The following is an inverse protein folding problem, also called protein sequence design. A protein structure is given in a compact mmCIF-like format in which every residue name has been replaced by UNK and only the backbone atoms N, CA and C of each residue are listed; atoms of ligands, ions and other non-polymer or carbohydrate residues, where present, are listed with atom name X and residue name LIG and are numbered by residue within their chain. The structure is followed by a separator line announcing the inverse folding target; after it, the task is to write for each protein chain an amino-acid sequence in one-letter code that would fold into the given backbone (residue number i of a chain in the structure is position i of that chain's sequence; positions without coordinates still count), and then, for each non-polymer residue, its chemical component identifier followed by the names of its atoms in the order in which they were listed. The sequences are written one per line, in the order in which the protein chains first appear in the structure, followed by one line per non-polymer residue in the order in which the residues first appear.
data_IF_028816689816
#
_entry.id   IF_028816689816
#
_cell.length_a   1.000
_cell.length_b   1.000
_cell.length_c   1.000
_cell.angle_alpha   90.00
_cell.angle_beta   90.00
_cell.angle_gamma   90.00
#
_symmetry.space_group_name_H-M   'P 1'
#
loop_
_entity.id
_entity.type
_entity.pdbx_description
1 polymer ?
#
# COMPACT_ATOMS: atom_id res chain seq x y z
N UNK A 1 48.62 23.54 59.73
CA UNK A 1 48.90 23.68 57.76
C UNK A 1 48.41 22.84 57.16
N UNK A 2 47.94 23.56 56.14
CA UNK A 2 47.49 23.04 54.91
C UNK A 2 45.91 21.82 55.05
N UNK A 3 45.29 23.24 53.75
CA UNK A 3 44.18 22.65 52.82
C UNK A 3 43.97 20.96 52.57
N UNK A 4 42.75 20.63 52.46
CA UNK A 4 42.00 20.18 51.70
C UNK A 4 40.67 20.01 51.73
N UNK A 5 40.06 20.95 50.98
CA UNK A 5 38.50 21.14 50.52
C UNK A 5 37.69 20.09 49.45
N UNK A 6 36.97 19.52 49.53
CA UNK A 6 36.07 18.89 48.35
C UNK A 6 34.58 19.00 48.79
N UNK A 7 33.68 19.44 47.87
CA UNK A 7 32.59 19.89 47.91
C UNK A 7 31.41 19.33 48.33
N UNK A 8 30.46 20.05 48.87
CA UNK A 8 28.93 19.59 48.50
C UNK A 8 28.34 19.10 47.23
N UNK A 9 27.16 18.38 47.45
CA UNK A 9 26.68 18.79 45.94
C UNK A 9 26.31 17.35 45.33
N UNK A 10 25.77 16.08 45.81
CA UNK A 10 25.26 15.26 45.34
C UNK A 10 24.12 15.41 44.60
N UNK A 11 24.04 15.16 43.21
CA UNK A 11 23.29 14.25 42.38
C UNK A 11 21.92 14.90 42.56
N UNK A 12 21.60 15.78 41.85
CA UNK A 12 20.06 16.36 41.61
C UNK A 12 20.03 17.01 39.99
N UNK A 13 20.63 16.46 39.43
CA UNK A 13 20.32 16.96 37.89
C UNK A 13 20.68 15.98 36.71
N UNK A 14 19.56 15.42 36.17
CA UNK A 14 19.63 14.66 35.05
C UNK A 14 18.10 13.96 34.70
N UNK A 15 17.30 14.82 34.49
CA UNK A 15 15.78 14.14 34.45
C UNK A 15 15.19 15.06 33.63
N UNK A 16 15.77 15.74 32.78
CA UNK A 16 14.70 16.93 31.72
C UNK A 16 15.61 17.23 30.36
N UNK A 17 16.20 16.13 29.75
CA UNK A 17 16.59 16.07 28.07
C UNK A 17 15.63 15.22 27.04
N UNK A 18 14.79 14.11 27.93
CA UNK A 18 13.79 13.92 26.79
C UNK A 18 12.19 13.98 26.14
N UNK A 19 12.01 15.36 26.19
CA UNK A 19 10.89 15.92 25.51
C UNK A 19 11.17 17.15 24.45
N UNK A 20 11.47 16.74 23.48
CA UNK A 20 11.70 17.12 22.06
C UNK A 20 11.68 16.39 20.88
N UNK A 21 10.47 15.75 21.01
CA UNK A 21 9.93 15.38 19.68
C UNK A 21 8.77 14.87 19.38
N UNK A 22 8.23 15.91 19.56
CA UNK A 22 6.54 16.10 19.34
C UNK A 22 6.80 17.34 17.97
N UNK A 23 7.02 17.38 17.37
CA UNK A 23 6.72 18.43 16.25
C UNK A 23 5.15 17.81 15.84
N UNK A 24 3.83 19.28 15.60
CA UNK A 24 2.90 18.28 14.81
C UNK A 24 3.57 18.31 13.42
N UNK A 25 3.59 16.86 12.87
CA UNK A 25 3.58 16.95 10.94
C UNK A 25 2.45 17.38 10.89
N UNK A 26 2.56 18.19 9.81
CA UNK A 26 1.08 18.34 9.11
C UNK A 26 0.42 16.81 8.71
N UNK A 27 -0.78 16.92 7.92
CA UNK A 27 -1.31 15.16 7.51
C UNK A 27 -0.63 14.98 5.99
N UNK A 28 0.54 13.98 6.40
CA UNK A 28 1.00 13.33 5.26
C UNK A 28 0.17 12.33 4.93
N UNK A 29 -0.27 11.81 4.31
CA UNK A 29 -1.05 11.03 3.26
C UNK A 29 -0.37 9.39 3.53
N UNK A 30 -0.50 8.81 4.44
CA UNK A 30 0.08 7.77 5.02
C UNK A 30 0.45 6.84 3.61
N UNK A 31 1.97 7.34 3.18
CA UNK A 31 2.62 6.59 2.34
C UNK A 31 3.16 5.51 2.71
N UNK A 32 2.75 4.31 2.86
CA UNK A 32 3.80 2.58 3.12
C UNK A 32 4.91 3.26 1.83
N UNK A 33 5.91 3.41 2.58
CA UNK A 33 7.07 3.54 1.89
C UNK A 33 7.93 2.28 2.47
N UNK A 34 7.92 1.72 0.96
CA UNK A 34 8.47 -0.13 1.53
C UNK A 34 9.86 0.30 0.87
N UNK A 35 10.91 0.59 1.76
CA UNK A 35 12.40 0.90 1.98
C UNK A 35 12.83 -0.16 0.69
N UNK A 36 12.14 -0.74 0.18
CA UNK A 36 13.00 -1.66 -1.14
C UNK A 36 13.15 -0.81 -2.27
N UNK A 37 13.89 -0.24 -3.00
CA UNK A 37 13.64 0.71 -4.11
C UNK A 37 13.25 -0.69 -5.31
N UNK A 38 11.89 -0.03 -4.96
CA UNK A 38 10.64 -0.70 -6.19
C UNK A 38 11.62 0.00 -7.44
N UNK A 39 12.08 -1.30 -8.28
CA UNK A 39 12.41 -0.94 -9.79
C UNK A 39 10.98 -0.33 -10.50
N UNK A 40 9.63 -0.96 -9.78
CA UNK A 40 8.61 -0.09 -10.58
C UNK A 40 7.26 0.16 -9.24
N UNK A 41 6.67 1.60 -10.07
CA UNK A 41 5.78 1.92 -9.28
C UNK A 41 4.54 2.55 -10.11
N UNK A 42 3.20 2.36 -9.41
CA UNK A 42 2.21 2.69 -9.89
C UNK A 42 1.43 3.81 -8.70
N UNK A 43 0.84 5.37 -9.36
CA UNK A 43 0.69 6.61 -9.04
C UNK A 43 -0.88 6.68 -9.73
N UNK A 44 -2.17 6.67 -8.84
CA UNK A 44 -3.08 7.74 -9.51
C UNK A 44 -3.26 9.23 -8.45
N UNK A 45 -3.21 9.90 -9.85
CA UNK A 45 -2.97 11.68 -9.51
C UNK A 45 -4.05 12.11 -10.11
N UNK A 46 -4.47 12.86 -9.68
CA UNK A 46 -6.04 13.84 -10.66
C UNK A 46 -6.91 12.87 -11.14
N UNK A 47 -7.27 11.27 -11.12
CA UNK A 47 -7.91 11.00 -11.99
C UNK A 47 -6.50 10.01 -13.35
N UNK A 48 -5.49 10.50 -13.22
CA UNK A 48 -4.70 9.86 -14.32
C UNK A 48 -3.83 8.61 -13.44
N UNK A 49 -3.24 7.90 -13.92
CA UNK A 49 -2.34 6.56 -13.71
C UNK A 49 -1.42 6.25 -14.10
N UNK A 50 -0.25 7.08 -13.25
CA UNK A 50 1.71 6.66 -13.83
C UNK A 50 1.90 5.56 -13.22
N UNK A 51 2.70 4.27 -14.59
CA UNK A 51 3.73 3.97 -14.02
C UNK A 51 4.83 4.38 -14.22
N UNK A 52 5.68 3.52 -13.57
CA UNK A 52 7.18 4.02 -13.62
C UNK A 52 7.75 2.87 -13.59
N UNK A 53 8.60 2.57 -14.74
CA UNK A 53 9.64 1.23 -14.64
C UNK A 53 11.28 1.56 -14.59
N UNK A 54 11.69 1.35 -13.99
CA UNK A 54 13.70 1.29 -13.37
C UNK A 54 13.85 1.34 -15.21
N UNK A 55 14.59 2.66 -15.49
CA UNK A 55 15.46 2.29 -17.70
C UNK A 55 14.22 2.80 -18.13
N UNK A 56 12.79 3.19 -18.24
CA UNK A 56 12.35 3.50 -18.74
C UNK A 56 11.44 4.81 -17.93
N UNK A 57 11.18 5.89 -19.44
CA UNK A 57 10.60 7.19 -18.92
C UNK A 57 8.80 6.92 -18.44
N UNK A 58 8.28 7.78 -17.33
CA UNK A 58 6.88 7.31 -17.06
C UNK A 58 6.12 7.35 -18.00
N UNK A 59 4.94 6.02 -18.12
CA UNK A 59 4.17 5.87 -18.92
C UNK A 59 2.70 6.70 -17.83
N UNK A 60 1.64 7.68 -18.54
CA UNK A 60 0.58 7.88 -18.20
C UNK A 60 -0.47 7.56 -19.04
N UNK A 61 -1.72 6.73 -17.93
CA UNK A 61 -2.81 6.72 -18.47
C UNK A 61 -3.80 7.71 -18.20
N UNK A 62 -4.45 8.22 -19.24
CA UNK A 62 -5.32 9.67 -18.33
C UNK A 62 -6.57 8.93 -18.05
N UNK A 63 -7.31 9.87 -17.75
CA UNK A 63 -8.87 9.31 -17.66
C UNK A 63 -9.93 9.16 -18.60
N UNK A 64 -9.62 9.52 -19.74
CA UNK A 64 -10.04 9.47 -21.42
C UNK A 64 -9.53 7.74 -21.77
N UNK A 65 -8.28 7.44 -20.89
CA UNK A 65 -7.87 6.32 -21.71
C UNK A 65 -6.96 6.55 -22.70
N UNK A 66 -6.31 7.55 -22.45
CA UNK A 66 -5.42 8.00 -23.68
C UNK A 66 -3.82 7.86 -23.07
N UNK A 67 -2.79 7.31 -23.84
CA UNK A 67 -1.57 6.75 -23.57
C UNK A 67 -0.34 8.04 -23.47
N UNK A 68 -0.18 8.76 -22.51
CA UNK A 68 1.44 9.50 -22.88
C UNK A 68 2.57 8.47 -22.08
N UNK A 69 3.65 8.97 -22.65
CA UNK A 69 5.24 8.04 -22.34
C UNK A 69 5.91 9.42 -22.49
N UNK A 70 6.71 9.47 -21.24
CA UNK A 70 7.47 11.11 -21.52
C UNK A 70 6.47 12.18 -21.64
N UNK A 71 5.08 12.04 -21.50
CA UNK A 71 4.34 13.09 -21.44
C UNK A 71 3.63 13.21 -23.04
N UNK A 72 4.19 12.64 -23.87
CA UNK A 72 4.31 12.52 -25.19
C UNK A 72 3.03 11.30 -25.94
N UNK A 73 1.53 12.12 -26.48
CA UNK A 73 0.55 11.09 -26.54
C UNK A 73 1.21 10.33 -27.35
N UNK A 74 0.83 8.59 -27.03
CA UNK A 74 1.08 7.36 -28.54
C UNK A 74 -0.26 7.86 -29.25
N UNK A 75 0.05 7.35 -30.35
CA UNK A 75 -1.14 7.40 -31.26
C UNK A 75 -1.52 5.81 -31.54
N UNK A 76 -3.22 5.74 -30.78
CA UNK A 76 -4.37 4.60 -30.48
C UNK A 76 -4.96 4.75 -32.00
N UNK A 77 -5.12 3.23 -31.97
CA UNK A 77 -6.94 2.88 -32.83
C UNK A 77 -7.64 2.69 -31.80
N UNK A 78 -9.08 2.81 -32.24
CA UNK A 78 -10.12 2.68 -31.65
C UNK A 78 -9.57 1.32 -30.89
N UNK A 79 -9.70 0.47 -31.41
CA UNK A 79 -9.50 -1.08 -30.35
C UNK A 79 -8.57 -0.80 -29.70
N UNK A 80 -7.22 -0.10 -29.51
CA UNK A 80 -6.37 0.11 -28.95
C UNK A 80 -6.71 0.84 -27.38
N UNK A 81 -7.40 1.89 -27.59
CA UNK A 81 -7.81 3.12 -26.79
C UNK A 81 -9.04 2.53 -25.82
N UNK A 82 -9.69 1.88 -26.66
CA UNK A 82 -10.50 0.66 -25.83
C UNK A 82 -10.05 -0.46 -24.75
N UNK A 83 -9.12 -0.77 -25.24
CA UNK A 83 -7.87 -1.72 -24.58
C UNK A 83 -8.07 -1.39 -23.08
N UNK A 84 -7.08 0.22 -23.57
CA UNK A 84 -6.74 0.99 -22.19
C UNK A 84 -7.77 1.71 -21.31
N UNK A 85 -8.91 2.23 -22.27
CA UNK A 85 -9.82 1.78 -21.12
C UNK A 85 -10.58 0.83 -20.29
N UNK A 86 -10.00 -0.42 -20.40
CA UNK A 86 -10.80 -1.35 -20.07
C UNK A 86 -9.62 -1.62 -19.34
N UNK A 87 -8.42 -1.83 -19.05
CA UNK A 87 -7.28 -1.65 -18.07
C UNK A 87 -6.97 -1.08 -16.87
N UNK A 88 -7.53 0.26 -17.52
CA UNK A 88 -7.06 1.47 -16.18
C UNK A 88 -8.63 0.68 -15.11
N UNK A 89 -10.20 0.65 -16.06
CA UNK A 89 -11.13 0.23 -15.05
C UNK A 89 -10.76 -0.85 -14.58
N UNK A 90 -10.11 -1.96 -14.39
CA UNK A 90 -9.44 -3.22 -13.68
C UNK A 90 -8.40 -2.15 -12.97
N UNK A 91 -7.59 -1.92 -13.25
CA UNK A 91 -6.51 -0.90 -12.12
C UNK A 91 -7.43 -0.40 -11.12
N UNK A 92 -8.82 0.31 -11.35
CA UNK A 92 -9.60 1.53 -10.58
C UNK A 92 -9.66 0.40 -9.99
N UNK A 93 -10.41 -0.58 -9.98
CA UNK A 93 -11.40 -1.76 -9.27
C UNK A 93 -10.58 -2.18 -8.04
N UNK A 94 -9.50 -2.84 -8.49
CA UNK A 94 -8.19 -3.50 -7.70
C UNK A 94 -8.30 -2.49 -6.69
N UNK A 95 -7.97 -1.23 -7.34
CA UNK A 95 -7.19 -0.36 -6.10
C UNK A 95 -8.75 0.02 -5.20
N UNK A 96 -10.16 0.34 -5.73
CA UNK A 96 -11.01 0.30 -4.51
C UNK A 96 -10.99 -0.90 -3.55
N UNK A 97 -11.52 -1.56 -4.24
CA UNK A 97 -11.51 -3.32 -2.99
C UNK A 97 -10.01 -3.21 -2.23
N UNK A 98 -9.06 -3.11 -2.97
CA UNK A 98 -7.83 -3.27 -2.07
C UNK A 98 -7.85 -1.91 -0.76
N UNK A 99 -8.31 -0.82 -0.55
CA UNK A 99 -8.48 0.25 0.00
C UNK A 99 -9.61 -0.40 1.32
N UNK A 100 -10.75 -0.52 0.73
CA UNK A 100 -12.05 -1.31 1.31
C UNK A 100 -11.46 -2.65 2.41
N UNK A 101 -10.79 -3.28 1.80
CA UNK A 101 -9.82 -4.62 2.45
C UNK A 101 -9.33 -3.60 3.74
N UNK A 102 -7.85 -2.82 3.11
CA UNK A 102 -7.40 -1.98 4.41
C UNK A 102 -7.61 -1.63 5.10
N UNK A 103 -8.94 -1.00 4.99
CA UNK A 103 -9.75 0.15 6.25
C UNK A 103 -10.26 -1.07 6.68
N UNK A 104 -10.63 -2.01 6.60
CA UNK A 104 -11.28 -3.35 7.39
C UNK A 104 -10.26 -3.74 8.07
N UNK A 105 -9.59 -4.15 7.63
CA UNK A 105 -8.07 -4.36 8.24
C UNK A 105 -7.47 -3.97 9.19
N UNK A 106 -7.37 -2.55 9.17
CA UNK A 106 -6.79 -1.62 9.84
C UNK A 106 -7.81 -1.60 11.45
N UNK A 107 -9.08 -2.10 11.08
CA UNK A 107 -10.08 -1.25 11.45
C UNK A 107 -10.10 -2.56 12.62
N UNK A 108 -10.29 -3.93 12.34
CA UNK A 108 -9.78 -5.04 13.45
C UNK A 108 -8.67 -4.93 13.79
N UNK A 109 -7.51 -4.58 13.46
CA UNK A 109 -6.30 -4.78 14.13
C UNK A 109 -6.40 -3.84 15.25
N UNK A 110 -6.71 -2.62 15.26
CA UNK A 110 -6.92 -1.28 16.13
C UNK A 110 -7.76 -2.09 17.56
N UNK A 111 -8.91 -2.76 17.02
CA UNK A 111 -10.22 -3.52 17.86
C UNK A 111 -9.10 -4.54 18.44
N UNK A 112 -8.23 -5.44 17.93
CA UNK A 112 -7.38 -6.73 18.31
C UNK A 112 -6.47 -6.04 19.41
N UNK A 113 -6.15 -5.34 19.28
CA UNK A 113 -4.77 -4.25 20.13
C UNK A 113 -5.74 -4.04 21.08
N UNK A 114 -7.10 -3.07 21.20
CA UNK A 114 -7.50 -2.49 21.97
C UNK A 114 -8.08 -3.56 23.33
N UNK A 115 -8.17 -4.61 22.45
CA UNK A 115 -9.20 -5.77 23.66
C UNK A 115 -8.34 -6.67 24.09
N UNK A 116 -6.69 -6.76 23.27
CA UNK A 116 -5.57 -7.56 23.99
C UNK A 116 -5.00 -6.14 25.30
N UNK A 117 -4.96 -5.29 25.01
CA UNK A 117 -4.67 -4.47 26.43
C UNK A 117 -6.07 -4.65 27.53
N UNK A 118 -6.90 -4.20 26.91
CA UNK A 118 -8.12 -5.01 28.17
C UNK A 118 -7.99 -6.38 28.76
N UNK A 119 -7.74 -7.00 27.78
CA UNK A 119 -7.51 -8.66 28.48
C UNK A 119 -6.40 -9.00 29.37
N UNK A 120 -5.49 -8.17 29.26
CA UNK A 120 -4.17 -8.10 29.79
C UNK A 120 -4.91 -7.02 31.89
N UNK A 121 -5.40 -6.37 31.34
CA UNK A 121 -5.62 -5.52 32.98
C UNK A 121 -7.05 -5.76 33.51
N UNK A 122 -7.85 -6.56 32.18
CA UNK A 122 -9.08 -7.45 33.27
C UNK A 122 -8.97 -8.90 33.75
N UNK A 123 -7.83 -9.67 33.29
CA UNK A 123 -7.59 -10.96 33.07
C UNK A 123 -8.78 -11.59 32.44
N UNK A 124 -9.67 -11.58 31.77
CA UNK A 124 -10.35 -12.36 30.78
C UNK A 124 -10.38 -11.88 29.52
N UNK A 125 -9.15 -12.84 28.93
CA UNK A 125 -8.96 -13.04 27.46
C UNK A 125 -9.74 -13.93 26.51
N UNK A 126 -10.54 -14.70 27.05
CA UNK A 126 -11.42 -15.87 26.12
C UNK A 126 -12.13 -15.15 25.35
N UNK A 127 -13.23 -14.54 25.59
CA UNK A 127 -14.25 -14.30 24.82
C UNK A 127 -13.77 -13.14 23.24
N UNK A 128 -12.61 -12.80 24.13
CA UNK A 128 -12.24 -11.40 22.50
C UNK A 128 -11.56 -12.36 21.26
N UNK A 129 -10.90 -13.94 21.23
CA UNK A 129 -10.29 -14.26 20.42
C UNK A 129 -11.83 -14.71 18.97
N UNK A 130 -12.28 -15.44 19.88
CA UNK A 130 -13.42 -15.53 18.06
C UNK A 130 -13.98 -14.82 17.79
N UNK A 131 -14.64 -13.57 18.01
CA UNK A 131 -15.19 -12.80 17.41
C UNK A 131 -13.73 -11.98 16.27
N UNK A 132 -12.64 -11.88 16.56
CA UNK A 132 -11.94 -11.33 15.73
C UNK A 132 -11.68 -12.14 14.53
N UNK A 133 -11.20 -13.94 15.29
CA UNK A 133 -11.20 -14.78 13.86
C UNK A 133 -12.67 -14.75 13.27
N UNK A 134 -13.47 -14.86 13.52
CA UNK A 134 -14.63 -14.60 12.73
C UNK A 134 -14.56 -13.21 11.62
N UNK A 135 -13.86 -12.13 12.18
CA UNK A 135 -13.75 -10.91 11.10
C UNK A 135 -12.44 -11.08 10.33
N UNK A 136 -11.95 -12.03 10.84
CA UNK A 136 -10.40 -11.96 10.27
C UNK A 136 -10.75 -12.85 8.85
N UNK A 137 -11.35 -13.94 8.85
CA UNK A 137 -11.96 -14.86 7.69
C UNK A 137 -12.84 -14.25 6.72
N UNK A 138 -14.04 -13.45 7.09
CA UNK A 138 -14.14 -12.44 6.35
C UNK A 138 -13.03 -11.72 5.62
N UNK A 139 -12.48 -11.41 6.09
CA UNK A 139 -11.62 -10.11 5.25
C UNK A 139 -10.39 -11.35 4.98
N UNK A 140 -9.96 -12.52 4.84
CA UNK A 140 -9.59 -13.01 3.88
C UNK A 140 -10.66 -13.76 2.86
N UNK A 141 -11.57 -14.07 2.93
CA UNK A 141 -12.05 -14.14 1.76
C UNK A 141 -12.50 -12.91 1.01
N UNK A 142 -12.63 -11.84 1.25
CA UNK A 142 -12.48 -10.37 0.35
C UNK A 142 -10.88 -10.14 -0.42
N UNK A 143 -9.94 -10.66 0.31
CA UNK A 143 -8.30 -10.51 -0.12
C UNK A 143 -8.62 -11.46 -1.28
N UNK A 144 -8.94 -13.07 -1.31
CA UNK A 144 -8.96 -14.03 -2.44
C UNK A 144 -10.05 -13.04 -3.50
N UNK A 145 -10.82 -12.65 -3.65
CA UNK A 145 -11.73 -11.82 -4.40
C UNK A 145 -10.76 -10.69 -5.15
N UNK A 146 -9.86 -10.03 -4.25
CA UNK A 146 -8.54 -9.07 -5.20
C UNK A 146 -7.82 -9.77 -5.89
N UNK A 147 -7.46 -10.97 -5.69
CA UNK A 147 -6.65 -11.85 -6.19
C UNK A 147 -7.53 -12.54 -7.67
N UNK A 148 -8.83 -13.15 -7.97
CA UNK A 148 -9.61 -13.52 -8.41
C UNK A 148 -9.22 -11.97 -9.53
N UNK A 149 -9.80 -10.56 -8.90
CA UNK A 149 -9.36 -9.60 -9.80
C UNK A 149 -7.98 -9.22 -10.62
N UNK A 150 -7.13 -9.32 -9.92
CA UNK A 150 -5.60 -9.50 -10.23
C UNK A 150 -5.80 -10.26 -11.58
N UNK A 151 -6.14 -11.12 -11.42
CA UNK A 151 -5.81 -12.61 -12.49
C UNK A 151 -6.69 -11.50 -14.29
N UNK A 152 -7.57 -11.30 -13.80
CA UNK A 152 -8.49 -10.69 -14.93
C UNK A 152 -7.74 -9.06 -15.26
N UNK A 153 -7.39 -8.58 -14.24
CA UNK A 153 -6.49 -7.27 -14.40
C UNK A 153 -5.12 -7.87 -15.67
N UNK A 154 -4.33 -8.53 -15.16
CA UNK A 154 -3.48 -8.93 -15.67
C UNK A 154 -3.64 -9.50 -17.29
N UNK A 155 -4.65 -10.25 -17.51
CA UNK A 155 -5.39 -10.82 -18.84
C UNK A 155 -5.47 -9.70 -19.79
N UNK A 156 -6.29 -8.59 -18.89
CA UNK A 156 -6.36 -7.00 -19.94
C UNK A 156 -4.81 -6.33 -20.26
N UNK A 157 -3.85 -6.13 -19.13
CA UNK A 157 -2.61 -6.09 -19.19
C UNK A 157 -1.76 -6.57 -20.67
N UNK A 158 -1.96 -8.11 -20.51
CA UNK A 158 -1.34 -9.01 -21.60
C UNK A 158 -1.82 -8.54 -22.60
N UNK A 159 -3.25 -8.40 -23.03
CA UNK A 159 -3.72 -8.15 -24.38
C UNK A 159 -3.34 -6.98 -24.62
N UNK A 160 -3.81 -6.26 -23.82
CA UNK A 160 -2.92 -4.44 -24.24
C UNK A 160 -1.45 -4.31 -24.72
N UNK A 161 -0.81 -4.79 -23.67
CA UNK A 161 0.89 -5.16 -24.24
C UNK A 161 0.94 -5.84 -25.42
N UNK A 162 0.20 -7.35 -25.95
CA UNK A 162 0.49 -7.39 -27.48
C UNK A 162 0.13 -6.68 -28.83
N UNK A 163 -1.26 -5.65 -27.74
CA UNK A 163 -1.62 -4.72 -28.99
C UNK A 163 -1.21 -3.56 -29.32
N UNK A 164 -0.30 -2.83 -28.31
CA UNK A 164 0.22 -1.99 -28.26
C UNK A 164 1.65 -1.87 -27.92
N UNK A 165 2.56 -2.21 -29.05
CA UNK A 165 4.05 -2.00 -28.24
C UNK A 165 4.54 -1.32 -27.50
N UNK A 166 4.22 -0.03 -27.94
CA UNK A 166 4.37 0.90 -26.95
C UNK A 166 4.60 0.55 -25.07
N UNK A 167 3.46 0.13 -24.59
CA UNK A 167 3.01 -0.26 -23.65
C UNK A 167 3.57 -1.28 -22.80
N UNK A 168 4.53 -2.60 -23.37
CA UNK A 168 4.82 -3.89 -23.87
C UNK A 168 5.82 -3.44 -22.27
N UNK A 169 6.81 -2.45 -22.34
CA UNK A 169 7.67 -2.34 -21.02
C UNK A 169 7.04 -1.74 -19.86
N UNK A 170 5.89 -1.56 -19.81
CA UNK A 170 4.97 -1.72 -18.23
C UNK A 170 3.89 -2.27 -17.88
N UNK A 171 3.77 -3.43 -19.11
CA UNK A 171 3.18 -4.90 -18.70
C UNK A 171 3.76 -5.60 -18.04
N UNK A 172 3.84 -5.35 -16.24
CA UNK A 172 4.60 -5.85 -15.03
C UNK A 172 3.89 -6.36 -14.38
N UNK A 173 2.58 -7.01 -14.62
CA UNK A 173 1.60 -8.59 -13.51
C UNK A 173 2.26 -9.54 -14.47
N UNK A 174 2.79 -10.16 -13.78
CA UNK A 174 3.52 -11.58 -14.07
C UNK A 174 2.84 -12.95 -13.11
N UNK A 175 3.28 -13.96 -13.71
CA UNK A 175 2.22 -15.18 -13.44
C UNK A 175 2.41 -15.97 -11.83
N UNK A 176 4.03 -15.48 -11.50
CA UNK A 176 4.34 -15.55 -9.99
C UNK A 176 3.49 -14.30 -8.97
N UNK A 177 2.82 -13.42 -9.94
CA UNK A 177 2.10 -12.22 -8.97
C UNK A 177 1.05 -12.70 -8.32
N UNK A 178 0.16 -13.65 -9.34
CA UNK A 178 -1.28 -14.06 -9.07
C UNK A 178 -1.16 -15.42 -8.31
N UNK A 179 0.17 -16.11 -8.64
CA UNK A 179 -0.28 -17.67 -7.63
C UNK A 179 0.09 -17.10 -6.39
N UNK A 180 1.07 -16.15 -5.91
CA UNK A 180 1.54 -15.81 -4.50
C UNK A 180 0.62 -14.75 -4.04
N UNK A 181 -0.25 -13.84 -4.34
CA UNK A 181 -1.67 -13.56 -3.75
C UNK A 181 -2.59 -14.71 -2.76
N UNK A 182 -2.57 -15.28 -3.84
CA UNK A 182 -3.44 -16.76 -3.33
C UNK A 182 -2.84 -17.84 -1.99
N UNK A 183 -1.23 -17.19 -2.31
CA UNK A 183 -0.68 -18.00 -1.07
C UNK A 183 -0.46 -17.91 0.18
N UNK A 184 -0.50 -16.01 -0.05
CA UNK A 184 -0.09 -15.19 1.03
C UNK A 184 -1.55 -15.00 1.87
N UNK A 185 -2.65 -15.37 1.53
CA UNK A 185 -4.60 -14.86 2.10
C UNK A 185 -4.38 -16.59 2.46
N UNK A 186 -3.73 -17.92 2.52
CA UNK A 186 -4.36 -18.84 3.06
C UNK A 186 -3.38 -19.19 4.04
#
# INVERSE_FOLDING_TARGET
MQHRSLPLAGIALLALLALAACQPSTPQSDRTSSDTPSTRSLSFDNGDITLKVSGQPPATITRSGDLLIDGKQVALSAEQHGLLVAYRAQLGAVGMQGLEVGKQGAALGVKAAGDALAGVISGNTEHVGEHIEAQAEKLKQEALKICAQVATLRQAQDTLAQKVPAFRPYASLDASDISDCDKSVK
#
